data_IF_064116250329
#
_entry.id   IF_064116250329
#
_cell.length_a   1.000
_cell.length_b   1.000
_cell.length_c   1.000
_cell.angle_alpha   90.00
_cell.angle_beta   90.00
_cell.angle_gamma   90.00
#
_symmetry.space_group_name_H-M   'P 1'
#
loop_
_entity.id
_entity.type
_entity.pdbx_description
1 polymer ?
#
# COMPACT_ATOMS: atom_id res chain seq x y z
N UNK A 1 2.97 -13.84 -9.91
CA UNK A 1 1.74 -14.25 -9.19
C UNK A 1 0.99 -13.38 -8.33
N UNK A 2 1.25 -12.36 -7.71
CA UNK A 2 1.51 -11.21 -6.88
C UNK A 2 0.27 -10.24 -7.39
N UNK A 3 0.45 -10.12 -8.57
CA UNK A 3 -0.88 -9.21 -9.13
C UNK A 3 -2.04 -9.39 -9.10
N UNK A 4 -2.27 -10.81 -9.35
CA UNK A 4 -3.38 -11.65 -9.58
C UNK A 4 -4.38 -11.37 -7.73
N UNK A 5 -3.37 -11.59 -7.17
CA UNK A 5 -3.84 -11.74 -5.66
C UNK A 5 -4.26 -10.20 -5.29
N UNK A 6 -3.29 -9.45 -5.24
CA UNK A 6 -3.77 -7.80 -5.05
C UNK A 6 -4.75 -7.20 -6.09
N UNK A 7 -5.22 -7.57 -6.94
CA UNK A 7 -5.98 -7.55 -7.62
C UNK A 7 -7.69 -7.54 -7.48
N UNK A 8 -7.40 -8.97 -6.78
CA UNK A 8 -9.16 -9.84 -6.20
C UNK A 8 -9.16 -9.12 -4.69
N UNK A 9 -8.03 -8.72 -4.06
CA UNK A 9 -8.54 -8.59 -2.75
C UNK A 9 -8.37 -6.64 -3.01
N UNK A 10 -7.95 -5.86 -4.08
CA UNK A 10 -8.87 -4.77 -4.20
C UNK A 10 -10.30 -4.57 -4.66
N UNK A 11 -10.84 -5.26 -5.67
CA UNK A 11 -11.85 -5.72 -5.52
C UNK A 11 -13.02 -6.41 -3.81
N UNK A 12 -12.58 -6.97 -3.88
CA UNK A 12 -13.08 -7.34 -2.17
C UNK A 12 -13.31 -5.95 -1.46
N UNK A 13 -12.13 -5.15 -1.08
CA UNK A 13 -12.18 -4.17 -0.55
C UNK A 13 -12.95 -3.45 -1.05
N UNK A 14 -13.42 -2.86 -2.18
CA UNK A 14 -14.82 -2.17 -3.06
C UNK A 14 -15.66 -2.97 -2.41
N UNK A 15 -16.35 -4.00 -2.99
CA UNK A 15 -17.19 -4.86 -2.60
C UNK A 15 -17.75 -4.98 -0.60
N UNK A 16 -16.73 -4.74 -0.26
CA UNK A 16 -16.60 -5.30 1.11
C UNK A 16 -16.91 -3.11 1.76
N UNK A 17 -16.45 -2.23 1.09
CA UNK A 17 -16.77 -1.25 1.34
C UNK A 17 -18.39 -0.77 0.90
N UNK A 18 -18.80 -1.55 0.04
CA UNK A 18 -20.56 -1.37 -0.15
C UNK A 18 -21.22 -1.58 0.78
N UNK A 19 -20.87 -3.07 1.27
CA UNK A 19 -21.67 -3.94 2.12
C UNK A 19 -21.28 -3.66 3.48
N UNK A 20 -20.61 -2.22 3.89
CA UNK A 20 -20.50 -1.84 5.01
C UNK A 20 -19.48 -3.10 6.31
N UNK A 21 -18.82 -3.93 5.27
CA UNK A 21 -18.35 -5.13 5.92
C UNK A 21 -16.53 -5.09 6.22
N UNK A 22 -15.94 -3.52 6.15
CA UNK A 22 -14.45 -3.44 5.64
C UNK A 22 -13.94 -4.05 7.26
N UNK A 23 -14.73 -4.34 8.26
CA UNK A 23 -13.77 -4.91 9.68
C UNK A 23 -13.41 -6.36 9.09
N UNK A 24 -13.99 -7.02 8.32
CA UNK A 24 -13.55 -8.38 8.05
C UNK A 24 -11.86 -8.54 7.51
N UNK A 25 -11.79 -7.36 7.30
CA UNK A 25 -10.64 -7.04 5.93
C UNK A 25 -9.64 -6.23 6.94
N UNK A 26 -10.00 -5.69 8.16
CA UNK A 26 -8.79 -5.78 9.37
C UNK A 26 -8.58 -6.65 10.37
N UNK A 27 -9.96 -7.87 10.39
CA UNK A 27 -9.64 -9.30 11.45
C UNK A 27 -8.93 -10.06 10.84
N UNK A 28 -8.58 -9.97 9.16
CA UNK A 28 -8.10 -11.19 8.88
C UNK A 28 -6.64 -10.63 8.61
N UNK A 29 -6.21 -9.59 8.73
CA UNK A 29 -5.15 -8.75 8.56
C UNK A 29 -4.89 -8.52 7.32
N UNK A 30 -5.30 -8.21 6.47
CA UNK A 30 -5.48 -8.01 5.13
C UNK A 30 -5.27 -6.30 4.52
N UNK A 31 -5.40 -5.68 5.93
CA UNK A 31 -4.92 -4.12 5.58
C UNK A 31 -2.82 -4.30 5.45
N UNK A 32 -2.94 -4.80 6.21
CA UNK A 32 -1.15 -5.23 6.72
C UNK A 32 -0.47 -6.18 5.14
N UNK A 33 -1.04 -6.52 4.85
CA UNK A 33 -0.81 -7.16 3.55
C UNK A 33 -0.44 -6.41 2.26
N UNK A 34 -2.00 -5.46 2.51
CA UNK A 34 -1.76 -4.08 1.62
C UNK A 34 -0.91 -3.20 1.72
N UNK A 35 -0.39 -2.81 2.91
CA UNK A 35 0.44 -1.81 3.48
C UNK A 35 1.86 -2.68 2.66
N UNK A 36 2.33 -3.49 2.44
CA UNK A 36 3.52 -4.54 2.35
C UNK A 36 3.28 -4.63 0.82
N UNK A 37 2.28 -4.90 0.58
CA UNK A 37 2.30 -4.88 -1.37
C UNK A 37 2.15 -3.31 -1.73
N UNK A 38 1.56 -1.89 -1.24
CA UNK A 38 2.03 -1.26 -1.53
C UNK A 38 2.86 -0.55 -1.61
N UNK A 39 3.80 -1.30 -0.52
CA UNK A 39 4.94 -0.82 -0.60
C UNK A 39 6.42 -1.60 -1.41
N UNK A 40 5.88 -2.23 -2.56
CA UNK A 40 6.54 -3.23 -3.24
C UNK A 40 7.02 -2.55 -4.16
N UNK A 41 8.32 -3.06 -4.86
CA UNK A 41 8.88 -2.57 -6.38
C UNK A 41 8.10 -2.77 -7.66
N UNK A 42 7.34 -3.99 -7.94
CA UNK A 42 6.19 -4.26 -8.55
C UNK A 42 4.94 -2.88 -8.85
N UNK A 43 4.83 -2.14 -9.72
CA UNK A 43 3.90 -1.62 -10.17
C UNK A 43 2.35 -1.92 -9.83
N UNK A 44 2.11 -2.36 -10.86
CA UNK A 44 0.96 -3.07 -11.50
C UNK A 44 0.04 -3.56 -9.61
N UNK A 45 0.85 -4.41 -8.97
CA UNK A 45 0.51 -4.84 -7.42
C UNK A 45 0.80 -3.96 -6.28
N UNK A 46 1.15 -2.92 -6.13
CA UNK A 46 1.83 -1.30 -5.42
C UNK A 46 -0.04 -0.43 -5.71
N UNK A 47 -0.08 -0.26 -6.99
CA UNK A 47 -1.32 0.10 -7.46
C UNK A 47 -3.07 -0.69 -7.02
N UNK A 48 -3.13 -1.62 -7.28
CA UNK A 48 -3.77 -1.85 -6.71
C UNK A 48 -4.22 -1.76 -5.48
N UNK A 49 -3.29 -1.88 -4.56
CA UNK A 49 -3.20 -2.24 -2.81
C UNK A 49 -3.30 -0.66 -2.60
N UNK A 50 -2.78 0.16 -3.65
CA UNK A 50 -2.89 1.23 -2.59
C UNK A 50 -4.10 1.92 -2.83
N UNK A 51 -5.01 1.82 -4.24
CA UNK A 51 -6.45 1.91 -4.08
C UNK A 51 -7.44 0.85 -3.62
N UNK A 52 -7.07 0.08 -3.44
CA UNK A 52 -7.70 -0.59 -1.82
C UNK A 52 -7.27 0.08 -0.71
N UNK A 53 -6.50 0.44 -0.19
CA UNK A 53 -5.68 1.06 1.16
C UNK A 53 -7.27 2.45 0.95
N UNK A 54 -7.05 3.12 0.21
CA UNK A 54 -7.53 4.56 -0.05
C UNK A 54 -9.24 4.18 -0.13
N UNK A 55 -9.88 3.06 -0.78
CA UNK A 55 -11.05 2.64 -0.60
C UNK A 55 -11.31 2.53 0.77
N UNK A 56 -10.84 1.66 1.29
CA UNK A 56 -10.51 1.59 3.22
C UNK A 56 -10.93 2.44 3.99
N UNK A 57 -10.04 3.64 4.01
CA UNK A 57 -10.01 4.83 4.54
C UNK A 57 -8.46 4.77 5.06
N UNK A 58 -7.27 3.76 5.17
CA UNK A 58 -6.15 3.60 5.42
C UNK A 58 -5.46 4.61 5.05
N UNK A 59 -3.99 4.84 5.72
CA UNK A 59 -2.96 5.54 5.14
C UNK A 59 -2.21 4.94 4.38
N UNK A 60 -1.90 4.80 2.76
CA UNK A 60 -1.41 4.39 1.67
C UNK A 60 0.19 4.76 2.10
N UNK A 61 0.65 3.51 2.46
CA UNK A 61 2.55 3.82 2.44
C UNK A 61 2.90 4.46 1.34
N UNK A 62 3.99 5.56 1.33
CA UNK A 62 5.02 6.16 0.83
C UNK A 62 5.22 5.25 0.00
N UNK A 63 5.59 5.00 -1.34
CA UNK A 63 6.29 4.38 -2.48
C UNK A 63 7.80 4.88 -2.61
N UNK A 64 8.84 4.10 -1.69
CA UNK A 64 10.10 4.53 -1.85
C UNK A 64 10.65 4.32 -3.38
N UNK A 65 11.48 5.54 -3.44
CA UNK A 65 11.98 5.11 -5.32
C UNK A 65 12.80 3.89 -5.51
N UNK A 66 13.24 3.46 -6.00
CA UNK A 66 13.80 2.25 -6.48
C UNK A 66 15.20 2.60 -6.28
N UNK A 67 15.69 3.75 -6.07
CA UNK A 67 17.00 4.48 -5.91
C UNK A 67 16.81 4.52 -4.36
N UNK A 68 16.56 4.24 -3.69
CA UNK A 68 16.60 4.67 -2.08
C UNK A 68 18.30 3.50 -1.62
N UNK A 69 18.04 2.38 -2.42
CA UNK A 69 19.13 1.49 -1.97
C UNK A 69 20.79 2.21 -2.27
N UNK A 70 20.34 2.99 -3.05
CA UNK A 70 21.72 3.78 -3.98
C UNK A 70 21.85 5.42 -2.95
N UNK A 71 20.77 5.51 -2.07
CA UNK A 71 21.13 6.99 -1.56
C UNK A 71 22.11 6.75 -0.27
N UNK A 72 23.11 7.93 -0.14
CA UNK A 72 23.85 8.16 0.74
C UNK A 72 23.25 8.63 1.49
N UNK A 73 23.44 8.81 3.20
CA UNK A 73 23.01 9.13 4.43
C UNK A 73 22.60 11.00 4.23
N UNK A 74 23.27 11.51 3.62
CA UNK A 74 22.28 12.66 3.41
C UNK A 74 21.37 12.82 2.67
N UNK A 75 21.13 12.51 1.68
CA UNK A 75 19.63 12.04 1.01
C UNK A 75 18.74 11.29 1.90
N UNK A 76 19.26 10.36 2.52
CA UNK A 76 18.04 9.93 3.48
C UNK A 76 17.71 11.46 4.42
N UNK A 77 18.44 11.41 5.01
CA UNK A 77 17.97 12.64 6.08
C UNK A 77 17.51 14.09 5.49
N UNK A 78 18.02 14.82 4.07
CA UNK A 78 16.95 15.54 3.08
C UNK A 78 15.08 14.62 3.08
N UNK A 79 15.44 13.75 2.63
CA UNK A 79 13.92 12.79 2.56
C UNK A 79 13.17 12.93 3.77
N UNK A 80 13.81 12.67 4.70
CA UNK A 80 13.02 12.30 6.20
C UNK A 80 12.52 13.58 6.49
N UNK A 81 13.27 14.54 6.18
CA UNK A 81 12.62 16.00 6.61
C UNK A 81 12.13 16.77 5.49
N UNK A 82 11.64 16.13 4.37
CA UNK A 82 10.51 16.70 3.55
C UNK A 82 9.42 16.06 2.91
N UNK A 83 9.58 14.59 3.43
CA UNK A 83 8.57 13.52 2.81
C UNK A 83 7.75 13.40 4.24
N UNK A 84 8.20 13.34 5.38
CA UNK A 84 8.00 12.81 6.51
C UNK A 84 7.60 13.55 7.56
N UNK A 85 8.06 14.64 7.28
CA UNK A 85 7.51 15.67 8.28
C UNK A 85 6.90 16.40 7.20
#
# INVERSE_FOLDING_TARGET
MAGWASFHLCVEAITKKEQQKLEVLAEIGAIQALKECASSPDELPAKFASEALTVIGEQVPYKLSQQVPCWSIKDVQYWVEKVLK
#
